data_IF_737197370707
#
_entry.id   IF_737197370707
#
_cell.length_a   1.000
_cell.length_b   1.000
_cell.length_c   1.000
_cell.angle_alpha   90.00
_cell.angle_beta   90.00
_cell.angle_gamma   90.00
#
_symmetry.space_group_name_H-M   'P 1'
#
loop_
_entity.id
_entity.type
_entity.pdbx_description
1 polymer ?
#
# COMPACT_ATOMS: atom_id res chain seq x y z
N UNK A 1 14.65 24.31 -0.34
CA UNK A 1 12.87 23.73 -0.65
C UNK A 1 12.92 22.90 0.58
N UNK A 2 12.32 23.21 2.19
CA UNK A 2 11.90 22.32 2.82
C UNK A 2 11.02 21.28 2.46
N UNK A 3 11.51 20.03 2.82
CA UNK A 3 10.41 18.86 3.04
C UNK A 3 9.87 18.52 4.23
N UNK A 4 8.82 18.01 4.31
CA UNK A 4 8.20 16.99 5.43
C UNK A 4 8.09 15.48 4.79
N UNK A 5 8.22 14.61 6.20
CA UNK A 5 7.77 13.31 5.61
C UNK A 5 6.27 12.93 6.41
N UNK A 6 5.27 12.58 5.51
CA UNK A 6 4.06 12.10 5.42
C UNK A 6 3.92 10.69 5.80
N UNK A 7 2.85 10.12 6.34
CA UNK A 7 2.60 8.88 5.87
C UNK A 7 1.20 9.39 5.01
N UNK A 8 1.03 8.06 4.16
CA UNK A 8 0.05 7.47 3.24
C UNK A 8 -1.01 6.89 3.59
N UNK A 9 -2.18 7.42 3.40
CA UNK A 9 -3.38 6.27 3.96
C UNK A 9 -3.01 5.14 3.17
N UNK A 10 -2.35 3.90 3.50
CA UNK A 10 -2.58 2.44 3.22
C UNK A 10 -2.93 1.32 4.28
N UNK A 11 -3.97 0.54 3.78
CA UNK A 11 -4.16 -0.63 4.79
C UNK A 11 -3.23 -1.63 5.16
N UNK A 12 -1.81 -1.68 4.44
CA UNK A 12 -1.18 -2.24 5.12
C UNK A 12 -1.42 -3.87 4.43
N UNK A 13 0.02 -4.48 4.40
CA UNK A 13 -0.18 -5.70 3.61
C UNK A 13 -1.14 -6.59 4.86
N UNK A 14 -1.05 -7.21 6.02
CA UNK A 14 -1.51 -8.00 6.89
C UNK A 14 -2.94 -8.15 7.20
N UNK A 15 -3.57 -9.34 6.51
CA UNK A 15 -5.02 -9.12 6.45
C UNK A 15 -5.84 -8.53 5.70
N UNK A 16 -5.19 -7.50 4.75
CA UNK A 16 -5.66 -6.64 3.63
C UNK A 16 -6.12 -6.95 2.33
N UNK A 17 -6.80 -6.26 1.30
CA UNK A 17 -6.56 -6.89 0.00
C UNK A 17 -5.33 -6.88 -0.47
N UNK A 18 -4.05 -5.97 -0.52
CA UNK A 18 -3.30 -6.12 -0.66
C UNK A 18 -2.24 -7.46 -0.46
N UNK A 19 -2.41 -7.88 0.71
CA UNK A 19 -2.04 -9.61 0.70
C UNK A 19 -2.64 -10.33 0.20
N UNK A 20 -4.02 -10.24 0.11
CA UNK A 20 -5.03 -11.49 -1.09
C UNK A 20 -4.90 -10.72 -2.22
N UNK A 21 -4.45 -9.57 -2.61
CA UNK A 21 -3.45 -10.08 -4.71
C UNK A 21 -2.19 -10.36 -4.75
N UNK A 22 -1.38 -10.84 -3.61
CA UNK A 22 -0.03 -10.97 -3.65
C UNK A 22 -0.59 -12.64 -3.45
N UNK A 23 -1.63 -13.28 -2.96
CA UNK A 23 -1.67 -14.81 -2.71
C UNK A 23 -2.30 -15.38 -4.14
N UNK A 24 -2.70 -14.35 -4.55
CA UNK A 24 -3.95 -14.39 -5.78
C UNK A 24 -2.81 -14.89 -7.17
N UNK A 25 -1.57 -13.41 -6.64
CA UNK A 25 -0.38 -13.50 -8.01
C UNK A 25 0.41 -15.19 -7.97
N UNK A 26 0.52 -15.44 -6.68
CA UNK A 26 1.33 -16.60 -6.49
C UNK A 26 0.45 -17.86 -7.41
N UNK A 27 -1.11 -18.02 -6.58
CA UNK A 27 -1.99 -18.86 -7.25
C UNK A 27 -2.27 -18.70 -9.03
N UNK A 28 -1.98 -17.99 -9.50
CA UNK A 28 -1.66 -17.94 -10.49
C UNK A 28 -0.65 -18.15 -11.19
N UNK A 29 0.60 -18.09 -11.03
CA UNK A 29 1.57 -18.14 -11.44
C UNK A 29 1.77 -19.91 -12.06
N UNK A 30 1.30 -20.45 -11.06
CA UNK A 30 1.18 -22.22 -11.52
C UNK A 30 -0.37 -22.71 -11.55
N UNK A 31 -1.39 -21.86 -12.24
CA UNK A 31 -2.77 -22.52 -12.31
C UNK A 31 -2.44 -23.21 -13.83
N UNK A 32 -3.24 -24.42 -13.74
CA UNK A 32 -3.35 -25.57 -14.85
C UNK A 32 -4.93 -24.00 -15.78
N UNK A 33 -4.94 -24.74 -17.12
CA UNK A 33 -5.90 -23.97 -17.85
C UNK A 33 -7.74 -23.94 -17.27
N UNK A 34 -7.91 -24.50 -16.15
CA UNK A 34 -9.09 -24.75 -15.89
C UNK A 34 -9.07 -23.64 -14.66
N UNK A 35 -7.50 -22.65 -14.08
CA UNK A 35 -6.98 -21.32 -13.36
C UNK A 35 -7.16 -22.24 -11.68
N UNK A 36 -6.93 -23.58 -11.46
CA UNK A 36 -6.63 -24.17 -10.44
C UNK A 36 -5.11 -24.18 -9.95
N UNK A 37 -4.65 -23.48 -8.85
CA UNK A 37 -3.14 -23.75 -8.72
C UNK A 37 -2.73 -24.76 -8.50
N UNK A 38 -1.31 -25.03 -8.58
CA UNK A 38 -0.46 -26.42 -8.34
C UNK A 38 -0.24 -26.26 -6.84
N UNK A 39 -0.75 -26.59 -5.67
CA UNK A 39 0.14 -26.12 -4.33
C UNK A 39 1.18 -26.38 -4.01
N UNK A 40 1.54 -27.78 -4.80
CA UNK A 40 3.02 -28.16 -4.27
C UNK A 40 4.27 -27.21 -4.98
N UNK A 41 3.46 -26.18 -5.84
CA UNK A 41 4.72 -25.17 -6.86
C UNK A 41 4.29 -23.54 -5.53
N UNK A 42 3.37 -23.17 -5.73
CA UNK A 42 2.76 -22.25 -4.61
C UNK A 42 3.37 -22.21 -3.25
N UNK A 43 3.54 -23.47 -2.31
CA UNK A 43 4.27 -23.43 -1.14
C UNK A 43 5.73 -23.30 -1.35
N UNK A 44 6.38 -23.72 -2.30
CA UNK A 44 7.70 -23.63 -2.57
C UNK A 44 7.63 -22.24 -3.23
N UNK A 45 7.03 -21.08 -3.87
CA UNK A 45 7.13 -19.81 -4.25
C UNK A 45 7.61 -19.06 -2.63
N UNK A 46 6.08 -19.33 -1.98
CA UNK A 46 5.79 -18.63 -0.55
C UNK A 46 7.22 -18.53 0.23
N UNK A 47 7.45 -20.03 0.43
CA UNK A 47 8.46 -20.27 1.23
C UNK A 47 10.22 -19.94 1.00
N UNK A 48 10.58 -19.51 -0.58
CA UNK A 48 11.43 -19.48 -0.98
C UNK A 48 11.54 -17.81 -1.44
N UNK A 49 10.34 -17.09 -1.68
CA UNK A 49 10.05 -15.47 -1.53
C UNK A 49 10.83 -14.93 -0.61
N UNK A 50 11.24 -13.94 -1.15
CA UNK A 50 11.93 -12.66 -0.65
C UNK A 50 10.86 -11.45 -0.30
N UNK A 51 9.87 -12.07 0.60
CA UNK A 51 8.08 -11.30 0.73
C UNK A 51 8.92 -9.79 1.10
N UNK A 52 9.83 -9.62 2.10
CA UNK A 52 9.93 -7.90 2.35
C UNK A 52 10.49 -7.30 1.07
N UNK A 53 11.41 -7.27 -0.15
CA UNK A 53 11.59 -7.37 -1.19
C UNK A 53 10.64 -6.95 -1.95
N UNK A 54 9.16 -7.70 -2.21
CA UNK A 54 8.07 -8.12 -3.02
C UNK A 54 6.92 -7.02 -2.50
N UNK A 55 7.17 -6.59 -1.38
CA UNK A 55 6.32 -5.63 -0.03
C UNK A 55 6.90 -4.37 -0.63
N UNK A 56 8.01 -4.07 -0.44
CA UNK A 56 8.71 -2.78 -0.72
C UNK A 56 8.54 -2.34 -2.42
N UNK A 57 8.74 -3.23 -3.33
CA UNK A 57 8.64 -3.27 -4.52
C UNK A 57 6.86 -2.63 -4.86
N UNK A 58 6.20 -3.50 -3.89
CA UNK A 58 4.46 -2.89 -3.98
C UNK A 58 4.17 -1.93 -3.74
N UNK A 59 4.83 -1.33 -2.20
CA UNK A 59 5.00 0.01 -1.22
C UNK A 59 5.32 1.22 -2.21
N UNK A 60 5.91 0.88 -3.23
CA UNK A 60 6.81 1.86 -4.33
C UNK A 60 5.85 2.30 -4.85
N UNK A 61 5.34 1.52 -5.63
CA UNK A 61 4.24 1.42 -6.94
C UNK A 61 3.14 2.24 -6.54
N UNK A 62 2.82 1.62 -5.62
CA UNK A 62 1.31 2.11 -4.26
C UNK A 62 1.58 3.50 -4.20
N UNK A 63 2.47 3.45 -3.53
CA UNK A 63 2.49 5.36 -3.59
C UNK A 63 3.23 6.59 -4.60
N UNK A 64 3.48 6.03 -5.27
CA UNK A 64 3.24 6.75 -6.54
C UNK A 64 2.22 6.52 -7.06
N UNK A 65 1.59 5.61 -7.13
CA UNK A 65 -0.14 5.48 -8.08
C UNK A 65 -0.96 6.11 -7.60
N UNK A 66 -0.82 6.18 -5.68
CA UNK A 66 -1.73 6.74 -4.95
C UNK A 66 -1.52 8.60 -5.42
N UNK A 67 -0.31 8.78 -5.04
CA UNK A 67 -0.20 10.27 -5.42
C UNK A 67 -0.53 11.02 -6.75
N UNK A 68 -0.14 10.20 -7.56
CA UNK A 68 -0.84 10.39 -9.25
C UNK A 68 -2.21 10.48 -9.26
N UNK A 69 -3.18 9.72 -8.68
CA UNK A 69 -4.38 9.48 -8.82
C UNK A 69 -4.78 10.78 -7.55
N UNK A 70 -4.30 11.32 -6.84
CA UNK A 70 -4.66 12.15 -6.11
C UNK A 70 -4.51 13.70 -6.55
N UNK A 71 -3.32 13.59 -7.28
CA UNK A 71 -3.02 14.85 -7.80
C UNK A 71 -2.01 15.25 -6.72
N UNK A 72 -0.93 14.54 -5.64
CA UNK A 72 -0.11 15.14 -4.95
C UNK A 72 1.00 15.15 -5.91
N UNK A 73 1.78 16.39 -6.33
CA UNK A 73 3.15 16.35 -6.87
C UNK A 73 4.35 16.40 -6.17
N UNK A 74 5.35 16.11 -7.00
CA UNK A 74 6.98 16.07 -6.40
C UNK A 74 7.21 15.53 -4.91
N UNK A 75 6.41 14.27 -4.60
CA UNK A 75 6.43 13.44 -3.96
C UNK A 75 7.61 12.08 -4.06
N UNK A 76 8.25 11.90 -3.29
CA UNK A 76 9.65 10.52 -2.79
C UNK A 76 8.95 9.57 -2.17
N UNK A 77 8.77 8.26 -2.41
CA UNK A 77 8.82 7.38 -1.57
C UNK A 77 10.33 7.40 -0.61
N UNK A 78 9.79 7.23 0.63
CA UNK A 78 11.25 7.41 1.59
C UNK A 78 11.67 6.45 2.12
N UNK A 79 10.60 5.39 2.61
CA UNK A 79 10.37 4.22 3.53
C UNK A 79 8.78 3.53 3.63
N UNK A 80 9.07 2.29 3.93
CA UNK A 80 7.94 1.46 4.69
C UNK A 80 8.06 0.69 5.83
N UNK A 81 7.35 0.98 6.94
CA UNK A 81 7.90 0.51 8.21
C UNK A 81 6.73 -0.65 8.59
N UNK A 82 7.46 -1.81 8.62
CA UNK A 82 6.55 -2.72 8.98
C UNK A 82 6.96 -3.22 10.28
N UNK A 83 5.88 -3.16 10.97
CA UNK A 83 5.59 -3.50 12.73
C UNK A 83 6.04 -4.93 12.98
N UNK A 84 6.73 -5.26 14.38
CA UNK A 84 7.42 -6.61 14.49
C UNK A 84 6.34 -7.44 14.62
N UNK A 85 4.98 -7.26 15.22
CA UNK A 85 3.82 -7.81 15.59
C UNK A 85 2.69 -7.11 14.86
N UNK A 86 1.88 -7.32 14.25
CA UNK A 86 0.94 -7.03 13.41
C UNK A 86 -0.55 -7.20 14.52
N UNK A 87 -0.38 -6.85 15.70
CA UNK A 87 -1.67 -7.25 16.66
C UNK A 87 -2.52 -6.03 16.55
N UNK A 88 -1.67 -5.15 16.59
CA UNK A 88 -2.02 -2.97 16.63
C UNK A 88 -1.53 -2.55 15.26
N UNK A 89 -1.34 -2.72 14.62
CA UNK A 89 -0.51 -2.02 13.57
C UNK A 89 -0.36 -2.76 12.42
N UNK A 90 -0.39 -1.84 11.29
CA UNK A 90 0.28 -2.36 9.91
C UNK A 90 1.31 -1.48 9.51
N UNK A 91 1.59 -2.23 8.00
CA UNK A 91 2.53 -1.26 7.54
C UNK A 91 2.43 0.10 7.05
N UNK A 92 3.31 1.08 7.19
CA UNK A 92 3.09 2.36 6.95
C UNK A 92 4.47 2.99 6.31
N UNK A 93 3.19 3.42 5.39
CA UNK A 93 4.37 4.27 4.11
C UNK A 93 4.92 5.52 4.16
N UNK A 94 6.09 6.06 4.49
CA UNK A 94 6.51 7.31 4.61
C UNK A 94 6.87 7.62 3.12
N UNK A 95 6.55 8.76 2.71
CA UNK A 95 6.78 10.07 1.38
C UNK A 95 7.39 11.28 1.75
N UNK A 96 8.20 11.86 1.27
CA UNK A 96 8.81 13.07 1.33
C UNK A 96 7.89 14.01 0.87
N UNK A 97 7.25 15.34 0.90
CA UNK A 97 6.71 16.02 0.97
C UNK A 97 6.82 17.22 0.99
N UNK A 98 7.09 18.01 -0.70
CA UNK A 98 7.47 19.52 -0.38
C UNK A 98 6.68 20.55 0.36
N UNK A 99 6.95 21.58 1.50
CA UNK A 99 6.26 22.33 2.38
C UNK A 99 4.75 23.00 1.44
N UNK A 100 5.63 23.23 0.50
CA UNK A 100 4.57 24.28 -0.53
C UNK A 100 3.02 23.42 -1.32
N UNK A 101 3.80 21.83 -1.71
CA UNK A 101 2.71 21.15 -1.90
C UNK A 101 1.72 21.11 0.03
N UNK A 102 1.96 20.68 0.73
CA UNK A 102 1.77 20.45 1.82
C UNK A 102 0.49 21.93 2.13
N UNK A 103 1.06 22.70 1.94
CA UNK A 103 1.01 24.36 1.98
C UNK A 103 -0.35 24.37 1.16
N UNK A 104 -0.51 23.60 -0.10
CA UNK A 104 -1.21 23.40 -1.31
C UNK A 104 -2.68 22.99 -0.57
N UNK A 105 -2.14 21.86 -0.34
CA UNK A 105 -3.40 20.65 0.02
C UNK A 105 -4.12 21.35 1.41
N UNK A 106 -3.40 22.37 1.79
CA UNK A 106 -4.19 22.64 3.48
C UNK A 106 -5.38 24.15 2.87
N UNK A 107 -4.89 24.53 1.84
CA UNK A 107 -5.77 25.80 1.54
C UNK A 107 -6.73 25.56 0.23
N UNK A 108 -6.01 23.77 0.09
CA UNK A 108 -7.45 23.32 -1.08
C UNK A 108 -8.64 21.84 -0.41
N UNK A 109 -7.83 22.00 0.55
CA UNK A 109 -9.31 21.32 1.87
C UNK A 109 -10.04 22.03 2.76
N UNK A 110 -11.20 21.56 2.23
CA UNK A 110 -12.39 22.07 2.96
C UNK A 110 -12.13 22.14 4.65
N UNK A 111 -12.26 22.83 5.17
CA UNK A 111 -12.34 23.45 6.50
C UNK A 111 -13.22 21.98 7.45
N UNK A 112 -14.70 21.46 6.45
CA UNK A 112 -15.28 20.58 6.95
C UNK A 112 -14.81 19.30 6.97
N UNK A 113 -14.12 18.91 5.64
CA UNK A 113 -13.82 17.34 5.95
C UNK A 113 -12.67 17.64 6.70
N UNK A 114 -11.44 18.69 7.25
CA UNK A 114 -10.04 18.26 7.74
C UNK A 114 -10.91 18.25 8.91
N UNK A 115 -12.24 19.12 9.60
CA UNK A 115 -12.71 18.89 10.73
C UNK A 115 -13.30 17.64 11.22
N UNK A 116 -13.95 16.96 10.00
CA UNK A 116 -14.50 15.87 10.23
C UNK A 116 -13.52 14.38 9.95
N UNK A 117 -12.29 14.72 9.65
CA UNK A 117 -11.46 13.40 9.57
C UNK A 117 -10.30 13.68 10.58
N UNK A 118 -10.16 14.69 10.84
CA UNK A 118 -9.03 15.19 12.14
C UNK A 118 -10.16 14.32 13.73
N UNK A 119 -11.65 14.56 13.44
CA UNK A 119 -12.89 14.45 14.77
C UNK A 119 -12.51 12.71 14.87
N UNK A 120 -12.49 12.07 13.05
CA UNK A 120 -12.75 10.34 13.31
C UNK A 120 -11.37 9.81 13.71
N UNK A 121 -10.39 10.32 13.54
CA UNK A 121 -8.72 10.08 13.84
C UNK A 121 -8.22 10.51 14.83
N UNK A 122 -8.95 10.95 15.99
CA UNK A 122 -7.92 11.87 17.12
C UNK A 122 -8.92 12.11 17.89
N UNK A 123 -10.44 11.33 17.79
CA UNK A 123 -11.45 11.39 18.77
C UNK A 123 -10.89 10.18 20.37
N UNK A 124 -10.79 10.27 21.29
CA UNK A 124 -10.59 9.25 22.29
C UNK A 124 -11.27 8.56 22.77
N UNK A 125 -11.67 7.13 22.63
CA UNK A 125 -12.65 6.09 22.56
C UNK A 125 -12.72 4.89 23.54
N UNK A 126 -13.20 4.50 23.99
CA UNK A 126 -12.92 2.93 24.67
C UNK A 126 -12.10 2.16 23.49
N UNK A 127 -11.02 1.89 24.19
CA UNK A 127 -10.01 0.70 23.40
C UNK A 127 -9.07 2.15 22.66
N UNK A 128 -9.14 3.16 22.65
CA UNK A 128 -8.49 4.01 21.61
C UNK A 128 -7.93 5.53 22.66
N UNK A 129 -6.44 5.62 22.75
CA UNK A 129 -6.55 6.91 23.25
C UNK A 129 -5.47 7.89 21.90
N UNK A 130 -6.26 8.68 21.98
CA UNK A 130 -5.34 9.75 20.86
C UNK A 130 -4.50 10.65 21.69
N UNK A 131 -3.35 10.73 21.37
CA UNK A 131 -2.26 11.58 21.59
C UNK A 131 -2.75 13.23 21.14
N UNK A 132 -3.57 13.35 20.04
CA UNK A 132 -3.72 14.76 19.34
C UNK A 132 -5.09 14.89 19.46
N UNK A 133 -4.90 16.14 19.77
CA UNK A 133 -6.20 17.22 19.82
C UNK A 133 -7.33 16.93 18.14
N UNK A 134 -8.66 16.37 18.38
CA UNK A 134 -9.40 15.73 17.67
C UNK A 134 -9.66 18.22 16.34
N UNK A 135 -9.52 18.93 17.24
CA UNK A 135 -9.33 20.07 16.97
C UNK A 135 -8.11 20.51 15.91
N UNK A 136 -8.12 20.43 14.80
CA UNK A 136 -6.40 20.56 13.78
C UNK A 136 -5.96 21.79 14.28
N UNK A 137 -7.06 23.05 14.58
CA UNK A 137 -6.73 24.64 14.27
C UNK A 137 -5.46 24.47 15.47
N UNK A 138 -5.57 23.31 16.44
CA UNK A 138 -4.48 23.75 17.88
C UNK A 138 -3.92 23.17 17.36
N UNK A 139 -3.08 22.46 16.14
CA UNK A 139 -1.82 21.63 15.76
C UNK A 139 -0.98 23.31 15.67
N UNK A 140 -1.53 24.14 15.55
CA UNK A 140 -0.62 25.25 14.49
C UNK A 140 -0.12 25.24 13.15
N UNK A 141 0.89 25.49 12.54
CA UNK A 141 1.89 26.06 11.32
C UNK A 141 1.72 24.41 10.87
N UNK A 142 1.24 24.68 9.61
CA UNK A 142 1.51 23.02 8.88
C UNK A 142 2.92 22.32 8.55
N UNK A 143 3.49 23.48 8.51
CA UNK A 143 5.23 23.30 8.26
C UNK A 143 5.40 22.84 9.59
N UNK A 144 5.08 22.54 10.76
CA UNK A 144 5.71 21.84 12.33
C UNK A 144 4.49 20.47 12.17
N UNK A 145 3.62 20.55 11.35
CA UNK A 145 2.96 18.91 11.75
C UNK A 145 3.73 18.28 11.32
N UNK A 146 3.42 16.79 11.77
CA UNK A 146 4.63 15.36 12.10
C UNK A 146 3.42 14.65 10.76
N UNK A 147 4.07 13.71 10.90
CA UNK A 147 3.43 12.99 10.13
C UNK A 147 2.16 12.45 9.83
N UNK A 148 1.58 12.13 11.59
CA UNK A 148 0.02 12.09 11.64
C UNK A 148 -0.85 12.97 11.78
N UNK A 149 0.05 14.23 11.48
CA UNK A 149 -1.25 15.06 11.76
C UNK A 149 -1.38 15.40 9.82
N UNK A 150 -0.28 15.34 8.81
CA UNK A 150 -0.05 16.00 7.61
C UNK A 150 -0.68 14.52 6.82
N UNK A 151 -0.92 13.29 7.61
CA UNK A 151 -1.93 11.76 6.85
C UNK A 151 -3.26 12.71 7.11
N UNK A 152 -3.38 13.08 8.51
CA UNK A 152 -5.07 13.28 8.36
C UNK A 152 -5.52 14.68 7.51
N UNK A 153 -4.37 15.69 6.81
CA UNK A 153 -4.40 16.61 6.02
C UNK A 153 -4.81 16.22 4.31
N UNK A 154 -3.96 14.96 4.24
CA UNK A 154 -4.14 14.44 2.85
C UNK A 154 -5.47 13.71 2.92
N UNK A 155 -5.86 12.45 3.95
CA UNK A 155 -6.99 12.15 4.04
C UNK A 155 -8.46 12.82 3.75
N UNK A 156 -7.98 13.86 4.38
CA UNK A 156 -9.42 14.86 4.47
C UNK A 156 -9.16 15.58 2.65
N UNK A 157 -8.26 15.68 2.14
CA UNK A 157 -7.54 16.65 0.64
C UNK A 157 -8.33 15.20 -0.08
N UNK A 158 -8.26 13.81 -0.01
CA UNK A 158 -8.61 12.78 -0.87
C UNK A 158 -10.31 12.74 -1.09
N UNK A 159 -10.94 13.07 0.44
CA UNK A 159 -12.29 12.85 0.70
C UNK A 159 -12.89 13.95 0.04
N UNK A 160 -12.11 15.08 -0.45
CA UNK A 160 -12.91 16.31 -1.01
C UNK A 160 -12.75 16.09 -2.19
N UNK A 161 -12.13 15.51 -2.71
CA UNK A 161 -11.84 15.54 -4.17
C UNK A 161 -11.97 14.04 -5.23
N UNK A 162 -11.85 12.86 -4.12
CA UNK A 162 -11.98 11.80 -4.82
C UNK A 162 -13.39 11.08 -4.02
N UNK A 163 -13.72 11.52 -2.82
CA UNK A 163 -14.55 10.73 -2.10
C UNK A 163 -14.76 9.81 -1.46
N UNK A 164 -14.90 8.60 -2.57
CA UNK A 164 -13.84 7.24 -1.68
C UNK A 164 -13.00 6.47 -2.72
N UNK A 165 -11.48 6.52 -2.04
CA UNK A 165 -10.61 6.01 -2.90
C UNK A 165 -10.26 4.55 -2.76
N UNK A 166 -10.77 3.61 -3.69
CA UNK A 166 -10.42 2.36 -3.30
C UNK A 166 -9.01 2.04 -3.58
N UNK A 167 -8.56 1.39 -2.74
CA UNK A 167 -6.90 1.05 -2.64
C UNK A 167 -6.65 0.07 -3.82
N UNK A 168 -7.52 -0.74 -4.03
CA UNK A 168 -7.83 -1.99 -5.12
C UNK A 168 -7.43 -1.33 -6.79
N UNK A 169 -7.78 -0.28 -6.49
CA UNK A 169 -8.31 0.45 -8.27
C UNK A 169 -6.79 0.77 -8.28
N UNK A 170 -6.07 1.42 -7.11
CA UNK A 170 -5.03 1.81 -7.72
C UNK A 170 -4.01 0.56 -7.83
N UNK A 171 -4.14 -0.48 -7.67
CA UNK A 171 -3.02 -2.01 -8.08
C UNK A 171 -3.43 -2.62 -8.80
N UNK A 172 -4.29 -1.99 -9.33
CA UNK A 172 -5.15 -2.87 -10.36
C UNK A 172 -4.51 -3.04 -12.16
N UNK A 173 -3.76 -2.32 -12.16
CA UNK A 173 -2.81 -1.81 -13.49
C UNK A 173 -1.51 -2.94 -13.06
N UNK A 174 -1.06 -2.62 -11.88
CA UNK A 174 -0.01 -3.99 -11.54
C UNK A 174 -0.55 -5.18 -11.68
N UNK A 175 -1.66 -5.71 -10.71
CA UNK A 175 -2.44 -6.89 -11.25
C UNK A 175 -2.46 -7.57 -12.51
N UNK A 176 -3.15 -6.49 -13.34
CA UNK A 176 -3.74 -6.88 -14.47
C UNK A 176 -2.69 -7.09 -15.98
N UNK A 177 -1.88 -6.46 -15.21
CA UNK A 177 -0.34 -6.74 -16.02
C UNK A 177 0.65 -7.45 -16.21
N UNK A 178 0.89 -8.62 -14.91
CA UNK A 178 1.69 -9.63 -14.38
C UNK A 178 2.59 -8.96 -13.66
N UNK A 179 2.32 -7.68 -13.44
CA UNK A 179 3.54 -7.14 -11.99
C UNK A 179 3.63 -7.70 -10.74
N UNK A 180 3.15 -8.38 -10.32
CA UNK A 180 2.74 -9.17 -8.85
C UNK A 180 3.65 -10.01 -9.28
N UNK A 181 3.12 -10.96 -10.22
CA UNK A 181 4.06 -12.28 -10.51
C UNK A 181 5.44 -11.99 -10.84
N UNK A 182 5.92 -10.86 -11.72
CA UNK A 182 6.97 -10.26 -11.91
C UNK A 182 7.79 -10.21 -10.57
N UNK A 183 7.30 -9.67 -9.60
CA UNK A 183 7.83 -8.81 -8.68
C UNK A 183 8.55 -10.02 -7.82
N UNK A 184 7.09 -11.13 -7.62
CA UNK A 184 7.39 -12.12 -6.62
C UNK A 184 8.70 -13.42 -7.71
N UNK A 185 8.67 -13.21 -9.08
CA UNK A 185 9.47 -14.17 -9.47
C UNK A 185 10.79 -13.59 -9.52
N UNK A 186 10.73 -12.13 -9.60
CA UNK A 186 12.55 -11.44 -9.38
C UNK A 186 13.08 -11.65 -7.89
N UNK A 187 12.38 -12.09 -7.06
CA UNK A 187 12.02 -12.52 -5.63
C UNK A 187 12.27 -13.59 -5.20
N UNK A 188 12.11 -14.32 -6.13
CA UNK A 188 12.27 -15.75 -5.55
C UNK A 188 13.50 -16.91 -6.20
N UNK A 189 14.43 -17.12 -5.16
CA UNK A 189 15.44 -17.26 -5.84
C UNK A 189 15.39 -19.12 -6.28
N UNK A 190 15.34 -19.55 -7.73
CA UNK A 190 15.43 -20.74 -8.61
C UNK A 190 13.80 -20.55 -9.17
N UNK A 191 13.33 -19.86 -9.37
CA UNK A 191 11.61 -19.83 -9.72
C UNK A 191 11.49 -20.33 -11.27
N UNK A 192 12.87 -20.26 -12.15
CA UNK A 192 13.29 -21.07 -13.36
C UNK A 192 13.02 -22.08 -13.10
N UNK A 193 13.49 -22.64 -12.33
CA UNK A 193 13.42 -24.59 -11.96
C UNK A 193 12.12 -24.76 -11.89
N UNK A 194 11.08 -24.23 -10.92
CA UNK A 194 9.88 -23.98 -10.62
C UNK A 194 8.84 -24.22 -11.90
N UNK A 195 8.81 -23.29 -12.58
CA UNK A 195 8.61 -23.11 -14.19
C UNK A 195 8.81 -24.32 -14.78
N UNK A 196 10.01 -24.38 -14.97
CA UNK A 196 10.29 -25.90 -15.91
C UNK A 196 9.62 -26.65 -15.23
N UNK A 197 9.63 -27.42 -14.19
CA UNK A 197 8.68 -28.38 -13.36
C UNK A 197 7.31 -28.28 -14.01
N UNK A 198 6.67 -26.93 -13.72
CA UNK A 198 4.87 -26.33 -14.11
C UNK A 198 4.58 -26.88 -15.52
N UNK A 199 5.38 -26.60 -16.60
CA UNK A 199 5.42 -27.02 -18.06
C UNK A 199 5.71 -28.06 -18.16
N UNK A 200 6.82 -28.90 -17.71
CA UNK A 200 6.76 -30.43 -17.80
C UNK A 200 5.17 -31.33 -17.74
N UNK A 201 4.39 -30.86 -16.22
CA UNK A 201 3.21 -31.27 -15.10
C UNK A 201 2.23 -31.05 -16.64
N UNK A 202 2.26 -30.28 -17.08
CA UNK A 202 0.99 -29.62 -18.19
C UNK A 202 1.17 -30.36 -19.40
N UNK A 203 2.62 -30.59 -19.95
CA UNK A 203 2.64 -31.40 -20.81
C UNK A 203 2.49 -32.65 -21.52
N UNK A 204 2.37 -33.16 -19.83
CA UNK A 204 2.65 -34.54 -19.32
C UNK A 204 0.55 -34.85 -18.79
N UNK A 205 -0.18 -33.56 -18.74
CA UNK A 205 -1.46 -33.53 -18.70
C UNK A 205 -1.99 -33.63 -19.75
N UNK A 206 -1.49 -32.85 -20.42
CA UNK A 206 -2.05 -32.78 -21.89
C UNK A 206 -1.81 -34.20 -22.64
N UNK A 207 -1.19 -35.48 -22.34
CA UNK A 207 -0.70 -36.03 -23.29
C UNK A 207 -1.57 -37.43 -22.68
N UNK A 208 -2.32 -37.49 -21.39
CA UNK A 208 -2.96 -38.15 -20.39
C UNK A 208 -4.55 -38.71 -21.12
#
# INVERSE_FOLDING_TARGET
>A
MQTLIITLPFAGFYGSQHDAELDYAVAAMFANDQGDPNPGLTDRVSSACRWSAVHLTYAKEFAETFCEAVGIHLVRFESMDSPRFYNFETDRLFVELPLEEAQRLMRETSTTSLDQVAGERHTSRSGFISFYSPHWRSWGDVGRWDHNQLQTLVEAYVRDTQGELEEVCLMESARGNGRLEAWIADNTPGIERLYRVHDYLRTREARA
#
